data_IF_815285490870
#
_entry.id   IF_815285490870
#
_cell.length_a   1.000
_cell.length_b   1.000
_cell.length_c   1.000
_cell.angle_alpha   90.00
_cell.angle_beta   90.00
_cell.angle_gamma   90.00
#
_symmetry.space_group_name_H-M   'P 1'
#
loop_
_entity.id
_entity.type
_entity.pdbx_description
1 polymer ?
#
# COMPACT_ATOMS: atom_id res chain seq x y z
N UNK A 1 2.39 -31.93 -32.60
CA UNK A 1 3.15 -31.31 -31.05
C UNK A 1 3.33 -30.20 -30.32
N UNK A 2 2.22 -29.66 -30.60
CA UNK A 2 2.13 -27.73 -30.20
C UNK A 2 1.22 -28.13 -28.42
N UNK A 3 0.86 -28.64 -28.04
CA UNK A 3 0.58 -28.75 -27.39
C UNK A 3 1.18 -28.51 -25.82
N UNK A 4 2.10 -29.49 -26.00
CA UNK A 4 3.00 -29.89 -24.46
C UNK A 4 3.99 -28.38 -24.05
N UNK A 5 4.50 -27.50 -25.16
CA UNK A 5 5.41 -26.50 -24.97
C UNK A 5 4.27 -25.27 -24.13
N UNK A 6 3.18 -24.81 -24.70
CA UNK A 6 2.02 -24.14 -23.84
C UNK A 6 1.81 -23.83 -22.18
N UNK A 7 2.21 -25.62 -21.60
CA UNK A 7 1.76 -25.86 -20.63
C UNK A 7 3.04 -25.91 -19.69
N UNK A 8 4.27 -25.83 -20.47
CA UNK A 8 4.93 -25.86 -19.57
C UNK A 8 5.48 -24.61 -19.36
N UNK A 9 5.32 -23.48 -20.08
CA UNK A 9 5.72 -21.64 -20.25
C UNK A 9 4.54 -21.90 -18.84
N UNK A 10 3.18 -21.88 -19.05
CA UNK A 10 2.33 -21.17 -18.04
C UNK A 10 2.63 -22.30 -16.75
N UNK A 11 3.50 -22.81 -16.28
CA UNK A 11 3.43 -23.64 -15.15
C UNK A 11 4.45 -23.03 -14.77
N UNK A 12 6.03 -22.35 -15.03
CA UNK A 12 7.03 -22.00 -15.01
C UNK A 12 7.06 -20.44 -14.82
N UNK A 13 5.62 -19.76 -15.47
CA UNK A 13 5.52 -18.18 -15.10
C UNK A 13 4.93 -18.35 -13.65
N UNK A 14 3.80 -19.25 -13.59
CA UNK A 14 3.21 -19.17 -12.10
C UNK A 14 4.06 -19.32 -11.15
N UNK A 15 5.11 -20.43 -11.24
CA UNK A 15 6.56 -20.46 -10.10
C UNK A 15 6.87 -19.52 -10.04
N UNK A 16 7.49 -18.56 -10.98
CA UNK A 16 8.33 -17.68 -10.42
C UNK A 16 8.05 -16.74 -10.12
N UNK A 17 6.27 -16.03 -10.45
CA UNK A 17 5.10 -15.40 -9.44
C UNK A 17 5.14 -15.84 -8.38
N UNK A 18 5.17 -17.09 -8.13
CA UNK A 18 4.79 -17.91 -6.29
C UNK A 18 6.70 -17.55 -5.66
N UNK A 19 7.65 -17.82 -6.45
CA UNK A 19 9.01 -17.65 -5.61
C UNK A 19 8.88 -16.02 -5.71
N UNK A 20 8.44 -14.98 -6.08
CA UNK A 20 8.29 -13.74 -6.03
C UNK A 20 7.51 -13.41 -5.13
N UNK A 21 6.65 -13.78 -4.82
CA UNK A 21 5.44 -13.50 -4.08
C UNK A 21 5.86 -14.14 -2.43
N UNK A 22 6.80 -15.11 -2.70
CA UNK A 22 7.66 -15.77 -1.47
C UNK A 22 8.35 -14.75 -0.71
N UNK A 23 9.64 -14.97 -1.67
CA UNK A 23 10.87 -13.84 -1.24
C UNK A 23 10.28 -12.36 -0.92
N UNK A 24 9.51 -12.04 -1.63
CA UNK A 24 8.85 -10.62 -1.55
C UNK A 24 8.22 -10.43 0.48
N UNK A 25 7.27 -11.79 0.78
CA UNK A 25 6.63 -11.97 1.69
C UNK A 25 7.96 -12.48 3.21
N UNK A 26 8.72 -12.65 2.59
CA UNK A 26 9.99 -13.16 3.81
C UNK A 26 10.68 -11.81 3.97
N UNK A 27 11.07 -11.12 2.94
CA UNK A 27 11.75 -10.01 3.02
C UNK A 27 11.20 -9.14 3.86
N UNK A 28 9.62 -9.23 2.70
CA UNK A 28 8.91 -8.01 4.45
C UNK A 28 8.64 -8.43 5.83
N UNK A 29 8.37 -9.82 6.37
CA UNK A 29 8.59 -9.92 7.01
C UNK A 29 9.97 -9.60 8.13
N UNK A 30 10.97 -10.42 7.82
CA UNK A 30 12.15 -9.69 8.27
C UNK A 30 12.52 -8.02 8.77
N UNK A 31 12.16 -7.24 7.87
CA UNK A 31 12.36 -5.71 7.49
C UNK A 31 10.91 -5.22 8.79
N UNK A 32 9.63 -6.28 9.04
CA UNK A 32 8.93 -5.61 9.64
C UNK A 32 8.88 -5.92 10.96
N UNK A 33 9.51 -7.08 11.17
CA UNK A 33 10.24 -8.06 12.73
C UNK A 33 11.60 -6.94 13.15
N UNK A 34 12.46 -6.18 12.33
CA UNK A 34 13.21 -5.73 12.96
C UNK A 34 12.88 -4.15 13.42
N UNK A 35 12.40 -3.67 12.71
CA UNK A 35 11.66 -2.33 12.89
C UNK A 35 10.71 -2.05 13.97
N UNK A 36 9.76 -3.17 13.97
CA UNK A 36 8.82 -3.38 14.96
C UNK A 36 10.01 -3.77 16.62
N UNK A 37 10.99 -4.78 16.45
CA UNK A 37 11.91 -5.17 17.41
C UNK A 37 12.27 -3.69 17.96
N UNK A 38 13.09 -2.85 17.41
CA UNK A 38 13.49 -1.72 17.19
C UNK A 38 12.98 -0.74 18.19
N UNK A 39 10.94 -0.76 17.76
CA UNK A 39 10.20 0.69 18.36
C UNK A 39 10.11 0.02 20.15
N UNK A 40 9.84 -1.46 19.66
CA UNK A 40 9.47 -2.28 21.28
C UNK A 40 10.26 -1.79 22.24
N UNK A 41 12.23 -1.89 21.90
CA UNK A 41 12.80 -1.60 23.03
C UNK A 41 12.96 -0.20 23.37
N UNK A 42 12.74 0.77 22.44
CA UNK A 42 12.49 2.16 22.47
C UNK A 42 11.43 2.15 23.70
N UNK A 43 9.97 2.13 23.49
CA UNK A 43 8.93 1.99 24.66
C UNK A 43 9.02 1.09 25.82
N UNK A 44 9.90 -0.13 25.94
CA UNK A 44 10.17 -0.59 26.89
C UNK A 44 11.33 0.26 27.64
N UNK A 45 12.56 0.83 27.43
CA UNK A 45 13.35 1.50 27.81
C UNK A 45 12.59 2.90 28.23
N UNK A 46 11.52 3.38 28.18
CA UNK A 46 10.80 4.38 28.87
C UNK A 46 9.68 3.81 29.55
N UNK A 47 9.31 2.58 29.79
CA UNK A 47 8.72 2.36 30.73
C UNK A 47 7.12 2.20 30.48
N UNK A 48 6.53 2.84 29.23
CA UNK A 48 5.79 3.05 28.86
C UNK A 48 4.63 1.95 28.02
N UNK A 49 3.61 1.61 28.83
CA UNK A 49 2.52 0.49 28.12
C UNK A 49 2.15 0.56 27.13
N UNK A 50 2.49 -0.43 26.04
CA UNK A 50 2.20 -0.48 24.44
C UNK A 50 1.24 -2.05 24.49
N UNK A 51 0.34 -1.52 23.54
CA UNK A 51 -0.45 -2.56 23.11
C UNK A 51 -0.77 -2.97 21.26
N UNK A 52 -1.34 -3.50 20.60
CA UNK A 52 -0.98 -4.15 19.09
C UNK A 52 -1.18 -3.03 18.18
N UNK A 53 -2.92 -1.92 18.90
CA UNK A 53 -3.08 -0.97 18.01
C UNK A 53 -1.41 -0.12 17.56
N UNK A 54 -0.51 0.14 19.33
CA UNK A 54 0.23 1.39 19.28
C UNK A 54 1.51 0.62 17.97
N UNK A 55 1.71 -0.61 17.88
CA UNK A 55 2.46 -1.68 16.91
C UNK A 55 2.08 -1.36 15.41
N UNK A 56 0.90 -1.45 15.17
CA UNK A 56 0.21 -0.63 13.64
C UNK A 56 0.41 -0.11 13.60
N UNK A 57 0.02 1.11 14.46
CA UNK A 57 0.89 3.10 14.13
C UNK A 57 1.91 2.94 14.06
N UNK A 58 2.63 2.36 14.79
CA UNK A 58 4.17 2.74 14.66
C UNK A 58 4.81 2.01 13.17
N UNK A 59 4.50 1.16 12.58
CA UNK A 59 4.88 0.97 11.14
C UNK A 59 4.09 1.39 10.15
N UNK A 60 2.77 2.36 10.43
CA UNK A 60 2.35 3.35 9.43
C UNK A 60 3.05 4.25 8.67
N UNK A 61 4.40 4.65 9.24
CA UNK A 61 5.38 5.74 9.08
C UNK A 61 5.58 5.84 7.78
N UNK A 62 5.34 7.18 6.87
CA UNK A 62 6.02 7.48 5.82
C UNK A 62 7.36 6.74 4.91
N UNK A 63 8.77 7.01 6.15
CA UNK A 63 9.72 6.01 5.91
C UNK A 63 9.84 4.38 5.72
N UNK A 64 8.94 3.82 6.56
CA UNK A 64 8.82 2.46 6.56
C UNK A 64 8.47 1.75 4.81
N UNK A 65 6.73 2.78 4.83
CA UNK A 65 6.11 2.77 3.63
C UNK A 65 7.03 3.11 2.01
N UNK A 66 7.87 3.71 2.69
CA UNK A 66 9.03 4.46 1.18
C UNK A 66 9.96 3.33 0.96
N UNK A 67 11.02 3.13 2.17
CA UNK A 67 11.92 2.51 1.96
C UNK A 67 11.85 0.68 1.91
N UNK A 68 10.61 0.37 2.21
CA UNK A 68 10.73 -1.34 2.51
C UNK A 68 9.40 -1.75 1.62
N UNK A 69 8.29 -1.14 1.90
CA UNK A 69 6.82 -1.42 0.93
C UNK A 69 6.99 -1.17 0.09
N UNK A 70 7.26 -0.20 -0.51
CA UNK A 70 7.09 0.82 -1.90
C UNK A 70 7.80 0.04 -2.75
N UNK A 71 9.47 -0.63 -2.88
CA UNK A 71 9.93 -1.16 -3.63
C UNK A 71 9.80 -2.50 -3.78
N UNK A 72 9.46 -3.02 -2.91
CA UNK A 72 9.08 -4.61 -2.85
C UNK A 72 7.58 -4.90 -3.51
N UNK A 73 6.57 -3.81 -3.50
CA UNK A 73 5.28 -3.81 -3.94
C UNK A 73 5.66 -3.30 -5.81
N UNK A 74 6.30 -2.59 -5.82
CA UNK A 74 6.43 -2.01 -7.60
C UNK A 74 7.67 -2.87 -8.32
N UNK A 75 8.57 -4.03 -7.63
CA UNK A 75 9.15 -5.35 -7.50
C UNK A 75 8.10 -6.08 -8.58
N UNK A 76 7.08 -6.73 -7.97
CA UNK A 76 5.46 -7.23 -8.18
C UNK A 76 4.85 -6.67 -9.33
N UNK A 77 4.45 -5.54 -8.85
CA UNK A 77 4.04 -4.78 -10.11
C UNK A 77 4.29 -4.29 -11.39
N UNK A 78 5.83 -4.30 -11.35
CA UNK A 78 6.34 -3.89 -12.50
C UNK A 78 6.39 -5.02 -14.08
N UNK A 79 6.52 -6.39 -13.17
CA UNK A 79 6.11 -7.49 -14.28
C UNK A 79 4.37 -7.41 -15.14
N UNK A 80 3.82 -6.26 -14.68
CA UNK A 80 2.77 -6.29 -15.67
C UNK A 80 2.01 -5.25 -15.85
N UNK A 81 3.14 -4.14 -16.29
CA UNK A 81 2.85 -3.03 -16.92
C UNK A 81 3.65 -3.33 -18.81
N UNK A 82 4.56 -3.59 -18.45
CA UNK A 82 5.30 -4.20 -19.65
C UNK A 82 4.33 -4.90 -20.31
N UNK A 83 4.19 -5.89 -20.06
CA UNK A 83 3.09 -7.16 -20.85
C UNK A 83 2.06 -5.96 -21.61
N UNK A 84 1.34 -5.17 -21.00
CA UNK A 84 0.11 -4.51 -21.72
C UNK A 84 0.32 -3.37 -22.39
N UNK A 85 2.05 -3.20 -22.92
CA UNK A 85 2.63 -2.06 -23.50
C UNK A 85 2.87 -3.02 -24.97
N UNK A 86 2.73 -4.25 -24.87
CA UNK A 86 3.51 -5.32 -25.88
C UNK A 86 2.36 -5.44 -27.22
N UNK A 87 2.96 -4.98 -28.52
CA UNK A 87 1.96 -4.55 -29.82
C UNK A 87 0.80 -5.73 -29.72
N UNK A 88 1.10 -7.20 -29.59
CA UNK A 88 0.96 -8.61 -29.46
C UNK A 88 -0.91 -8.80 -28.76
N UNK A 89 -0.66 -7.70 -27.59
CA UNK A 89 -2.01 -7.06 -26.64
C UNK A 89 -2.87 -6.12 -26.81
N UNK A 90 -2.47 -5.14 -28.22
CA UNK A 90 -3.12 -4.35 -28.72
C UNK A 90 -4.24 -4.95 -30.05
N UNK A 91 -3.37 -5.81 -30.19
CA UNK A 91 -4.10 -6.74 -31.44
C UNK A 91 -4.82 -7.74 -30.79
N UNK A 92 -4.81 -8.32 -29.97
CA UNK A 92 -5.79 -9.56 -29.20
C UNK A 92 -7.22 -9.15 -28.39
N UNK A 93 -6.62 -7.82 -28.09
CA UNK A 93 -7.60 -6.91 -27.04
C UNK A 93 -8.71 -6.17 -27.80
N UNK A 94 -8.16 -5.99 -29.07
CA UNK A 94 -9.00 -5.25 -30.11
C UNK A 94 -9.66 -3.44 -29.84
N UNK A 95 -9.32 -3.12 -28.74
CA UNK A 95 -10.12 -2.23 -27.64
C UNK A 95 -9.06 -1.90 -26.81
N UNK A 96 -8.60 -0.41 -26.65
CA UNK A 96 -8.20 -0.17 -25.55
C UNK A 96 -8.41 0.04 -23.93
N UNK A 97 -10.36 0.38 -24.44
CA UNK A 97 -10.43 0.53 -23.16
C UNK A 97 -10.75 -0.82 -22.41
N UNK A 98 -10.93 -1.76 -22.86
CA UNK A 98 -10.68 -3.05 -21.94
C UNK A 98 -9.15 -3.28 -21.52
N UNK A 99 -8.14 -2.75 -22.51
CA UNK A 99 -6.35 -3.24 -21.75
C UNK A 99 -7.07 -2.08 -20.56
N UNK A 100 -7.18 -0.94 -20.86
CA UNK A 100 -7.06 0.36 -19.59
C UNK A 100 -8.12 -0.70 -18.19
N UNK A 101 -9.18 -1.31 -18.44
CA UNK A 101 -10.33 -2.01 -17.53
C UNK A 101 -9.71 -3.29 -17.20
N UNK A 102 -8.35 -3.96 -17.53
CA UNK A 102 -8.11 -5.19 -17.32
C UNK A 102 -6.55 -4.24 -16.40
N UNK A 103 -5.98 -3.77 -17.08
CA UNK A 103 -4.68 -3.13 -15.90
C UNK A 103 -5.25 -2.39 -14.79
N UNK A 104 -6.25 -1.57 -14.72
CA UNK A 104 -6.75 -1.24 -13.24
C UNK A 104 -7.28 -2.22 -12.53
N UNK A 105 -7.73 -3.45 -13.28
CA UNK A 105 -8.48 -4.97 -12.55
C UNK A 105 -7.42 -5.01 -11.79
N UNK A 106 -6.36 -5.69 -12.47
CA UNK A 106 -5.28 -6.20 -12.28
C UNK A 106 -4.40 -5.43 -11.17
N UNK A 107 -4.44 -3.44 -11.44
CA UNK A 107 -3.89 -3.00 -9.77
C UNK A 107 -4.74 -3.27 -9.00
N UNK A 108 -6.02 -2.89 -9.07
CA UNK A 108 -6.72 -4.03 -7.57
C UNK A 108 -6.11 -4.83 -7.01
N UNK A 109 -5.92 -5.93 -7.35
CA UNK A 109 -5.46 -7.14 -7.36
C UNK A 109 -4.24 -6.96 -6.95
N UNK A 110 -3.56 -6.57 -7.15
CA UNK A 110 -2.02 -6.34 -6.78
C UNK A 110 -2.45 -5.42 -5.41
N UNK A 111 -2.64 -4.81 -5.56
CA UNK A 111 -3.16 -3.57 -3.96
C UNK A 111 -3.56 -4.76 -3.05
N UNK A 112 -4.76 -5.46 -3.07
CA UNK A 112 -5.22 -6.18 -2.20
C UNK A 112 -4.17 -7.37 -1.75
N UNK A 113 -3.31 -7.85 -2.92
CA UNK A 113 -2.69 -9.07 -2.83
C UNK A 113 -1.43 -8.54 -1.86
N UNK A 114 -1.04 -7.31 -1.98
CA UNK A 114 0.15 -6.85 -1.34
C UNK A 114 0.39 -6.12 0.17
N UNK A 115 -0.70 -4.97 0.06
CA UNK A 115 -1.69 -4.62 1.03
C UNK A 115 -2.14 -5.33 2.15
N UNK A 116 -2.89 -6.52 1.62
CA UNK A 116 -3.65 -7.66 2.71
C UNK A 116 -2.23 -8.54 3.36
N UNK A 117 -1.35 -8.78 2.51
CA UNK A 117 0.19 -9.28 3.04
C UNK A 117 0.55 -8.63 3.81
N UNK A 118 0.97 -7.36 3.87
CA UNK A 118 1.42 -6.65 4.61
C UNK A 118 0.78 -6.22 5.84
N UNK A 119 -0.49 -5.75 5.92
CA UNK A 119 -0.97 -5.75 7.06
C UNK A 119 -1.30 -7.07 7.46
N UNK A 120 -1.60 -8.25 7.29
CA UNK A 120 -1.40 -9.63 8.21
C UNK A 120 -0.38 -9.51 8.72
N UNK A 121 0.92 -9.56 8.06
CA UNK A 121 2.19 -9.75 8.98
C UNK A 121 2.44 -8.79 10.02
N UNK A 122 1.97 -7.29 9.87
CA UNK A 122 2.17 -6.17 10.76
C UNK A 122 1.00 -7.04 12.01
N UNK A 123 -0.07 -7.52 11.81
CA UNK A 123 -0.63 -7.65 12.86
C UNK A 123 -0.36 -9.15 13.71
N UNK A 124 0.92 -10.13 12.79
CA UNK A 124 0.72 -11.40 13.47
C UNK A 124 1.38 -10.92 14.66
N UNK A 125 2.76 -9.84 13.69
CA UNK A 125 3.95 -9.70 14.45
C UNK A 125 3.51 -9.08 15.83
N UNK A 126 2.64 -7.70 15.14
CA UNK A 126 2.29 -6.97 16.78
C UNK A 126 1.46 -7.90 17.93
N UNK A 127 0.63 -8.92 17.19
CA UNK A 127 0.00 -9.89 18.33
C UNK A 127 0.65 -10.40 19.05
N UNK A 128 1.88 -11.25 18.69
CA UNK A 128 3.39 -11.72 19.55
C UNK A 128 3.92 -11.15 20.49
N UNK A 129 4.01 -9.78 20.12
CA UNK A 129 4.94 -8.54 21.26
C UNK A 129 3.92 -7.78 22.45
N UNK A 130 2.72 -8.17 21.87
CA UNK A 130 1.64 -7.19 23.02
C UNK A 130 1.16 -7.53 23.45
N UNK A 131 0.68 -7.34 24.66
CA UNK A 131 0.24 -7.95 26.14
C UNK A 131 -1.52 -8.02 25.45
N UNK A 132 -1.99 -6.97 25.10
CA UNK A 132 -3.40 -6.39 24.73
C UNK A 132 -3.44 -6.26 23.30
N UNK A 133 -4.13 -6.64 23.12
CA UNK A 133 -4.92 -5.78 21.79
C UNK A 133 -5.27 -4.22 21.64
N UNK A 134 -6.26 -3.52 22.43
CA UNK A 134 -5.90 -1.93 22.62
C UNK A 134 -6.10 -1.92 23.85
N UNK A 135 -5.09 -1.16 24.36
CA UNK A 135 -5.02 0.06 25.62
C UNK A 135 -5.66 1.43 25.50
N UNK A 136 -6.08 1.72 24.50
CA UNK A 136 -6.36 3.18 23.80
C UNK A 136 -7.29 4.11 24.87
N UNK A 137 -8.67 3.20 25.48
CA UNK A 137 -9.24 3.75 26.15
C UNK A 137 -8.73 4.04 27.39
N UNK A 138 -7.58 3.71 27.89
CA UNK A 138 -6.58 3.47 28.98
C UNK A 138 -5.80 5.18 29.20
N UNK A 139 -6.33 6.30 30.11
CA UNK A 139 -5.33 7.19 30.72
C UNK A 139 -3.92 6.55 30.54
N UNK A 140 -3.45 5.48 31.03
CA UNK A 140 -1.66 4.76 30.98
C UNK A 140 -1.70 4.81 30.03
N UNK A 141 -1.76 4.60 28.87
CA UNK A 141 -1.61 3.91 27.50
C UNK A 141 -0.59 5.06 26.56
N UNK A 142 0.03 4.31 25.73
CA UNK A 142 1.19 5.31 24.87
C UNK A 142 0.24 6.29 23.99
N UNK A 143 -0.70 5.76 23.74
CA UNK A 143 -2.06 6.45 22.73
C UNK A 143 -2.43 7.82 23.26
N UNK A 144 -2.64 8.06 25.17
CA UNK A 144 -2.82 9.41 25.87
C UNK A 144 -1.94 9.89 26.37
N UNK A 145 -0.64 9.57 26.20
CA UNK A 145 0.73 9.90 26.32
C UNK A 145 0.79 10.85 25.24
N UNK A 146 0.97 10.25 24.20
CA UNK A 146 0.95 10.84 22.83
C UNK A 146 -0.34 11.84 21.97
N UNK A 147 -1.23 11.88 22.38
CA UNK A 147 -2.88 12.72 22.43
C UNK A 147 -3.19 13.25 23.33
N UNK A 148 -3.30 13.12 24.70
CA UNK A 148 -3.85 13.59 25.57
C UNK A 148 -5.46 13.58 25.53
N UNK A 149 -5.44 12.38 24.85
CA UNK A 149 -6.96 11.72 25.11
C UNK A 149 -7.24 10.66 24.84
N UNK A 150 -7.80 9.78 25.43
CA UNK A 150 -8.41 8.63 25.42
C UNK A 150 -9.39 8.19 24.09
N UNK A 151 -9.29 6.93 23.52
CA UNK A 151 -10.36 6.44 22.19
C UNK A 151 -11.17 6.20 23.13
N UNK A 152 -12.42 6.49 22.08
CA UNK A 152 -13.86 6.27 22.43
C UNK A 152 -14.37 5.16 21.22
N UNK A 153 -13.53 4.91 20.30
CA UNK A 153 -13.75 3.88 19.20
C UNK A 153 -13.62 2.20 19.22
N UNK A 154 -14.69 1.84 18.72
CA UNK A 154 -14.08 0.22 18.92
C UNK A 154 -12.65 0.09 17.65
N UNK A 155 -11.56 -1.05 18.76
CA UNK A 155 -10.40 -1.54 18.31
C UNK A 155 -10.80 -2.30 16.82
N UNK A 156 -12.16 -2.72 16.47
CA UNK A 156 -12.36 -3.36 14.98
C UNK A 156 -12.00 -1.85 14.07
N UNK A 157 -12.92 -0.83 14.65
CA UNK A 157 -12.55 -0.08 13.25
C UNK A 157 -10.99 0.48 13.07
N UNK A 158 -10.80 0.61 13.76
CA UNK A 158 -8.77 0.93 13.57
C UNK A 158 -8.31 -0.30 13.03
N UNK A 159 -8.76 -1.06 13.26
CA UNK A 159 -7.92 -2.47 12.51
C UNK A 159 -8.84 -2.63 11.11
N UNK A 160 -9.88 -2.67 11.13
CA UNK A 160 -10.66 -2.25 9.63
C UNK A 160 -9.47 -1.15 8.63
N UNK A 161 -9.60 -0.06 9.33
CA UNK A 161 -9.03 0.91 8.51
C UNK A 161 -7.77 0.70 7.80
N UNK A 162 -6.91 -0.21 9.10
CA UNK A 162 -5.79 -0.51 8.76
C UNK A 162 -5.24 -0.92 7.17
N UNK A 163 -6.44 -2.37 7.22
CA UNK A 163 -5.74 -3.20 6.26
C UNK A 163 -6.77 -2.28 4.71
N UNK A 164 -7.65 -1.49 4.81
CA UNK A 164 -8.37 -1.03 4.09
C UNK A 164 -7.36 0.02 3.60
N UNK A 165 -6.75 0.97 4.42
CA UNK A 165 -6.11 2.07 4.23
C UNK A 165 -4.82 1.57 3.74
N UNK A 166 -4.01 0.60 3.93
CA UNK A 166 -3.23 0.00 3.23
C UNK A 166 -3.23 -0.67 1.53
N UNK A 167 -4.62 -1.41 1.61
CA UNK A 167 -4.68 -1.52 0.11
C UNK A 167 -5.43 0.09 -0.92
N UNK A 168 -5.94 0.88 0.07
CA UNK A 168 -6.06 2.00 -0.73
C UNK A 168 -5.13 3.11 -1.20
N UNK A 169 -3.66 2.90 0.17
CA UNK A 169 -2.27 3.69 -0.34
C UNK A 169 -1.53 3.09 -1.27
N UNK A 170 -1.82 1.33 -1.54
CA UNK A 170 -0.68 0.95 -2.35
C UNK A 170 -1.46 0.98 -4.12
N UNK A 171 -3.00 0.99 -4.14
CA UNK A 171 -4.06 0.85 -5.29
C UNK A 171 -3.05 2.29 -5.92
N UNK A 172 -3.21 3.35 -5.31
CA UNK A 172 -2.76 5.06 -5.82
C UNK A 172 -1.96 5.16 -6.12
N UNK A 173 -0.52 4.23 -4.70
CA UNK A 173 0.74 4.07 -5.60
C UNK A 173 0.99 3.49 -7.12
N UNK A 174 0.25 2.56 -7.38
CA UNK A 174 0.22 1.34 -8.46
C UNK A 174 -0.14 2.38 -9.69
N UNK A 175 -1.16 3.11 -9.79
CA UNK A 175 -1.29 4.03 -10.59
C UNK A 175 -0.97 5.19 -10.37
N UNK A 176 -0.92 6.04 -9.41
CA UNK A 176 0.28 7.16 -9.38
C UNK A 176 1.36 7.11 -10.12
N UNK A 177 1.97 5.77 -10.21
CA UNK A 177 3.02 5.28 -11.26
C UNK A 177 3.11 5.42 -12.48
N UNK A 178 1.77 4.48 -12.33
CA UNK A 178 1.62 3.97 -13.72
C UNK A 178 1.35 5.61 -14.28
N UNK A 179 0.33 6.09 -14.23
CA UNK A 179 -0.29 7.59 -14.79
C UNK A 179 0.94 8.46 -15.14
N UNK A 180 1.68 8.73 -14.04
CA UNK A 180 3.41 9.54 -14.21
C UNK A 180 3.78 9.02 -14.59
N UNK A 181 4.13 7.76 -15.18
CA UNK A 181 4.94 7.38 -16.13
C UNK A 181 4.09 7.42 -17.31
N UNK A 182 3.35 7.24 -17.97
CA UNK A 182 1.94 7.68 -18.86
C UNK A 182 2.30 8.91 -19.54
N UNK A 183 2.45 10.15 -18.57
CA UNK A 183 2.59 11.53 -18.70
C UNK A 183 3.87 11.72 -19.06
N UNK A 184 5.05 11.42 -18.34
CA UNK A 184 6.38 11.40 -18.23
C UNK A 184 7.42 10.98 -19.37
N UNK A 185 6.84 9.72 -19.92
CA UNK A 185 7.44 8.36 -20.44
C UNK A 185 8.33 7.83 -19.80
N UNK A 186 9.24 8.46 -18.91
CA UNK A 186 10.35 7.82 -17.86
C UNK A 186 9.92 7.65 -16.31
N UNK A 187 10.37 5.86 -15.89
CA UNK A 187 9.90 5.62 -14.52
C UNK A 187 10.20 6.28 -13.83
N UNK A 188 11.91 7.15 -13.99
CA UNK A 188 12.67 7.97 -12.75
C UNK A 188 11.88 8.88 -12.20
N UNK A 189 11.20 9.90 -13.22
CA UNK A 189 10.53 11.02 -12.68
C UNK A 189 9.30 10.67 -11.88
N UNK A 190 8.55 9.28 -12.19
CA UNK A 190 7.25 8.82 -10.91
C UNK A 190 8.03 8.38 -10.33
N UNK A 191 9.59 7.75 -9.71
CA UNK A 191 9.73 7.86 -8.43
C UNK A 191 10.54 8.83 -7.70
N UNK A 192 10.90 10.12 -8.17
CA UNK A 192 11.77 11.35 -7.79
C UNK A 192 10.41 12.03 -7.06
N UNK A 193 9.07 12.33 -7.69
CA UNK A 193 7.83 12.43 -7.48
C UNK A 193 7.73 11.80 -6.24
N UNK A 194 7.42 10.79 -6.02
CA UNK A 194 7.19 9.81 -4.88
C UNK A 194 8.11 9.86 -3.78
N UNK A 195 9.11 9.64 -3.84
CA UNK A 195 10.12 9.94 -3.04
C UNK A 195 10.44 11.52 -2.32
N UNK A 196 10.29 12.71 -3.14
CA UNK A 196 9.64 13.92 -2.80
C UNK A 196 8.53 13.55 -1.67
N UNK A 197 7.58 13.84 -2.08
CA UNK A 197 6.05 13.32 -1.05
C UNK A 197 6.33 12.51 0.48
N UNK A 198 7.07 11.35 0.03
CA UNK A 198 7.87 10.39 1.56
C UNK A 198 8.50 11.12 2.16
N UNK A 199 9.26 12.30 2.02
CA UNK A 199 10.52 12.76 2.21
C UNK A 199 9.79 14.25 3.07
N UNK A 200 8.74 15.06 2.19
CA UNK A 200 7.73 15.91 2.37
C UNK A 200 7.21 15.60 4.24
N UNK A 201 6.30 14.40 3.45
CA UNK A 201 5.46 14.12 5.01
C UNK A 201 6.19 13.18 6.16
N UNK A 202 7.56 12.86 5.71
CA UNK A 202 8.50 12.47 7.01
C UNK A 202 8.70 13.61 7.87
N UNK A 203 8.88 14.95 6.90
CA UNK A 203 9.57 16.00 7.81
C UNK A 203 8.33 16.43 8.25
N UNK A 204 7.36 17.05 7.62
CA UNK A 204 6.25 17.43 8.00
C UNK A 204 5.12 16.16 8.26
N UNK A 205 5.23 15.23 9.55
CA UNK A 205 4.15 14.60 9.59
C UNK A 205 2.69 15.34 10.16
N UNK A 206 2.60 16.39 10.61
CA UNK A 206 1.28 17.15 10.22
C UNK A 206 0.58 17.11 8.98
N UNK A 207 1.26 17.34 7.99
CA UNK A 207 0.67 17.59 6.53
C UNK A 207 0.16 16.09 6.31
N UNK A 208 -1.06 16.12 6.05
CA UNK A 208 -1.69 14.93 5.75
C UNK A 208 -2.31 14.63 4.01
N UNK A 209 -1.36 14.66 3.11
CA UNK A 209 -1.18 14.60 2.02
C UNK A 209 -1.65 13.28 1.59
N UNK A 210 -0.62 12.17 1.30
CA UNK A 210 -0.86 10.82 0.75
C UNK A 210 -0.48 9.49 1.72
N UNK A 211 0.50 9.31 2.67
CA UNK A 211 0.89 8.19 3.10
C UNK A 211 0.09 8.58 4.38
N UNK A 212 0.40 9.44 5.21
CA UNK A 212 -0.09 10.25 6.30
C UNK A 212 -1.86 10.14 6.14
N UNK A 213 -2.04 10.51 4.93
CA UNK A 213 -3.71 10.78 4.99
C UNK A 213 -4.42 9.35 4.90
N UNK A 214 -3.92 7.87 4.40
CA UNK A 214 -4.49 6.69 4.43
C UNK A 214 -3.82 5.83 6.06
N UNK A 215 -2.84 6.69 6.29
CA UNK A 215 -2.03 5.83 7.80
C UNK A 215 -3.54 5.95 8.59
N UNK A 216 -2.80 5.03 10.04
CA UNK A 216 -3.34 5.07 11.06
C UNK A 216 -2.56 5.75 11.79
N UNK A 217 -2.83 7.27 11.80
CA UNK A 217 -2.38 7.79 12.97
C UNK A 217 -2.75 8.07 14.20
N UNK A 218 -2.13 8.31 15.53
CA UNK A 218 -2.47 8.80 16.76
C UNK A 218 -3.80 10.47 16.21
N UNK A 219 -3.41 10.94 15.60
CA UNK A 219 -4.24 12.49 15.22
C UNK A 219 -5.57 11.68 14.44
N UNK A 220 -4.74 10.45 13.39
CA UNK A 220 -6.43 10.16 12.13
C UNK A 220 -7.57 9.60 13.55
N UNK A 221 -6.48 8.96 14.15
CA UNK A 221 -7.41 8.22 15.06
C UNK A 221 -8.19 8.54 16.15
N UNK A 222 -8.14 10.33 16.31
CA UNK A 222 -8.67 10.72 17.22
C UNK A 222 -10.29 10.19 17.35
N UNK A 223 -10.99 10.49 15.88
CA UNK A 223 -12.10 10.07 16.53
C UNK A 223 -12.40 8.84 15.25
N UNK A 224 -13.25 7.71 15.03
CA UNK A 224 -13.77 7.01 14.09
C UNK A 224 -14.37 7.63 12.84
N UNK A 225 -15.13 8.65 12.89
CA UNK A 225 -15.44 9.19 11.89
C UNK A 225 -14.65 9.88 10.80
N UNK A 226 -13.35 10.17 11.46
CA UNK A 226 -11.97 11.13 10.56
C UNK A 226 -11.21 9.73 9.85
N UNK A 227 -11.47 8.84 10.46
CA UNK A 227 -10.41 7.42 9.88
C UNK A 227 -11.84 6.84 8.70
N UNK A 228 -12.96 7.10 8.79
CA UNK A 228 -14.06 6.78 7.67
C UNK A 228 -14.09 7.82 6.67
N UNK A 229 -14.07 8.91 7.05
CA UNK A 229 -13.55 10.33 5.90
C UNK A 229 -12.68 10.12 4.83
N UNK A 230 -10.84 9.07 5.57
CA UNK A 230 -9.76 9.14 5.16
C UNK A 230 -10.67 7.84 3.86
N UNK A 231 -10.95 7.14 4.25
CA UNK A 231 -11.11 5.56 3.48
C UNK A 231 -11.69 6.09 2.32
N UNK A 232 -13.08 7.18 2.41
CA UNK A 232 -14.01 7.53 1.63
C UNK A 232 -13.31 8.30 0.86
N UNK A 233 -12.47 9.08 0.92
CA UNK A 233 -11.52 10.28 -0.01
C UNK A 233 -10.89 8.65 -0.35
N UNK A 234 -10.17 8.43 -0.38
CA UNK A 234 -9.23 7.44 -1.03
C UNK A 234 -9.87 6.25 -1.85
N UNK A 235 -11.36 5.69 -1.88
CA UNK A 235 -12.11 5.43 -2.63
C UNK A 235 -12.12 6.41 -4.27
N UNK A 236 -13.05 7.28 -3.30
CA UNK A 236 -13.37 8.10 -4.66
C UNK A 236 -12.13 8.69 -5.07
N UNK A 237 -10.90 9.11 -4.73
CA UNK A 237 -9.43 9.35 -5.83
C UNK A 237 -9.22 7.91 -6.46
N UNK A 238 -9.29 6.77 -5.57
CA UNK A 238 -9.09 5.75 -6.64
C UNK A 238 -10.25 5.26 -7.74
N UNK A 239 -11.55 5.78 -7.84
CA UNK A 239 -12.76 5.81 -8.58
C UNK A 239 -12.21 7.39 -9.53
N UNK A 240 -11.91 8.18 -8.88
CA UNK A 240 -11.33 9.10 -10.22
C UNK A 240 -10.22 8.73 -11.18
N UNK A 241 -9.14 8.42 -10.52
CA UNK A 241 -8.30 7.73 -11.19
C UNK A 241 -8.54 7.08 -12.52
N UNK A 242 -9.40 5.91 -12.49
CA UNK A 242 -10.03 5.09 -13.52
C UNK A 242 -10.60 5.94 -14.58
N UNK A 243 -11.30 7.24 -14.18
CA UNK A 243 -12.08 8.21 -15.40
C UNK A 243 -10.94 8.74 -16.26
N UNK A 244 -9.51 9.66 -15.35
CA UNK A 244 -8.84 9.98 -15.72
C UNK A 244 -7.72 9.30 -16.71
N UNK A 245 -7.44 8.26 -16.11
CA UNK A 245 -6.49 6.84 -17.10
C UNK A 245 -7.20 6.34 -18.01
N UNK A 246 -9.18 6.34 -18.41
CA UNK A 246 -9.78 6.49 -19.38
C UNK A 246 -9.59 7.13 -20.43
N UNK A 247 -9.50 8.38 -19.93
CA UNK A 247 -9.30 9.25 -21.09
C UNK A 247 -7.76 9.42 -21.07
N UNK A 248 -7.31 9.71 -20.83
CA UNK A 248 -5.38 9.71 -21.34
C UNK A 248 -5.43 8.48 -22.12
N UNK A 249 -6.14 7.13 -21.79
CA UNK A 249 -5.53 6.48 -22.51
C UNK A 249 -6.55 6.21 -24.08
N UNK A 250 -7.35 6.55 -24.26
CA UNK A 250 -8.15 7.06 -25.71
C UNK A 250 -7.54 8.29 -26.17
N UNK A 251 -7.06 9.12 -25.26
CA UNK A 251 -6.26 10.34 -26.54
C UNK A 251 -4.78 9.75 -27.35
N UNK A 252 -4.27 8.73 -26.58
CA UNK A 252 -3.15 8.49 -27.30
C UNK A 252 -3.94 7.01 -28.91
N UNK A 253 -4.99 6.83 -29.15
CA UNK A 253 -5.63 6.57 -30.29
C UNK A 253 -5.43 7.21 -31.33
N UNK A 254 -5.32 8.69 -31.39
CA UNK A 254 -5.37 10.02 -31.97
C UNK A 254 -4.32 10.38 -32.14
N UNK A 255 -3.11 10.17 -31.58
CA UNK A 255 -1.95 10.82 -31.92
C UNK A 255 -0.57 9.98 -32.28
N UNK A 256 -0.87 8.64 -32.18
CA UNK A 256 -0.30 7.19 -32.87
C UNK A 256 -0.43 7.22 -34.01
N UNK A 257 -2.02 7.24 -35.01
CA UNK A 257 -2.21 7.35 -36.04
C UNK A 257 -2.22 7.86 -37.65
#
# INVERSE_FOLDING_TARGET
MAGRKKGRCILRWNGYRIRKAACYSLLLTAAVYILLANQISSWYRRGVGYCMLDCLHAMEVPWVFGLFYLPLTLWIAAGRKRIYRQPQFVVLYGNTDCIWKEWYLSGIRTAFLCGGLYSSIVCLLSAMVSVSVNNWGQKGSLFYVLNGTVYQGESSTVMLSFFLGNILKTALVIYGIGLLEECTHEMVYSYLVLAALIVWEWVFPEQKLFFNLFSISHRNCRTPERMMVSLLVGIAVTIAVFWIGKALWRKKEFYEA
#
